data_IF_756325143159
#
_entry.id   IF_756325143159
#
_cell.length_a   1.000
_cell.length_b   1.000
_cell.length_c   1.000
_cell.angle_alpha   90.00
_cell.angle_beta   90.00
_cell.angle_gamma   90.00
#
_symmetry.space_group_name_H-M   'P 1'
#
loop_
_entity.id
_entity.type
_entity.pdbx_description
1 polymer ?
#
# COMPACT_ATOMS: atom_id res chain seq x y z
N UNK A 1 -21.47 -12.74 23.80
CA UNK A 1 -22.75 -11.84 24.69
C UNK A 1 -22.54 -10.16 23.83
N UNK A 2 -21.45 -9.27 24.55
CA UNK A 2 -21.37 -7.99 24.27
C UNK A 2 -21.18 -7.69 22.86
N UNK A 3 -20.89 -8.51 21.84
CA UNK A 3 -20.88 -8.22 20.16
C UNK A 3 -22.46 -8.41 19.47
N UNK A 4 -23.13 -9.45 20.50
CA UNK A 4 -24.32 -9.57 19.96
C UNK A 4 -25.58 -8.07 20.26
N UNK A 5 -25.39 -7.82 21.25
CA UNK A 5 -25.85 -6.62 22.20
C UNK A 5 -25.35 -5.38 21.67
N UNK A 6 -24.44 -5.00 20.99
CA UNK A 6 -23.81 -3.86 20.25
C UNK A 6 -24.42 -3.98 18.62
N UNK A 7 -24.52 -5.40 17.71
CA UNK A 7 -25.38 -5.31 16.90
C UNK A 7 -26.85 -5.22 17.19
N UNK A 8 -27.34 -5.49 18.65
CA UNK A 8 -28.54 -5.38 18.35
C UNK A 8 -28.71 -3.61 18.69
N UNK A 9 -27.91 -2.35 19.61
CA UNK A 9 -28.58 -1.59 19.66
C UNK A 9 -27.95 -0.29 18.39
N UNK A 10 -26.77 -1.17 17.52
CA UNK A 10 -26.68 -0.46 16.62
C UNK A 10 -26.37 -1.09 15.44
N UNK A 11 -27.59 -1.78 14.52
CA UNK A 11 -27.81 -2.54 13.24
C UNK A 11 -26.92 -2.45 12.12
N UNK A 12 -27.10 -1.05 12.02
CA UNK A 12 -26.29 -0.32 11.29
C UNK A 12 -24.69 -0.80 11.02
N UNK A 13 -24.22 -0.98 12.67
CA UNK A 13 -22.82 -0.81 12.71
C UNK A 13 -22.68 -2.64 12.92
N UNK A 14 -22.15 -3.15 11.75
CA UNK A 14 -21.85 -4.80 12.20
C UNK A 14 -20.52 -4.89 12.38
N UNK A 15 -19.85 -4.74 13.94
CA UNK A 15 -18.36 -5.30 14.53
C UNK A 15 -17.77 -6.44 14.63
N UNK A 16 -18.72 -7.78 14.00
CA UNK A 16 -18.88 -8.83 14.04
C UNK A 16 -17.21 -9.74 13.28
N UNK A 17 -16.83 -8.79 12.18
CA UNK A 17 -15.50 -9.00 11.68
C UNK A 17 -14.50 -8.63 13.02
N UNK A 18 -14.31 -7.31 13.02
CA UNK A 18 -13.23 -7.09 13.91
C UNK A 18 -13.34 -7.31 14.75
N UNK A 19 -14.07 -8.25 15.94
CA UNK A 19 -13.98 -8.89 17.09
C UNK A 19 -13.14 -10.51 16.61
N UNK A 20 -13.70 -11.13 15.17
CA UNK A 20 -13.08 -12.18 14.59
C UNK A 20 -11.86 -12.00 14.27
N UNK A 21 -11.40 -10.50 13.92
CA UNK A 21 -10.25 -10.42 13.59
C UNK A 21 -8.90 -10.37 14.65
N UNK A 22 -9.85 -9.63 16.24
CA UNK A 22 -8.46 -9.12 17.16
C UNK A 22 -8.38 -10.51 17.93
N UNK A 23 -9.40 -11.63 17.78
CA UNK A 23 -9.39 -12.81 18.22
C UNK A 23 -8.60 -13.74 17.92
N UNK A 24 -7.77 -13.23 16.75
CA UNK A 24 -7.00 -14.53 15.76
C UNK A 24 -5.63 -13.47 16.25
N UNK A 25 -6.01 -12.20 16.19
CA UNK A 25 -4.29 -11.57 15.99
C UNK A 25 -3.69 -11.97 17.52
N UNK A 26 -4.45 -11.02 18.46
CA UNK A 26 -4.04 -11.08 20.00
C UNK A 26 -3.02 -11.98 20.10
N UNK A 27 -3.36 -13.74 20.40
CA UNK A 27 -2.26 -14.52 20.48
C UNK A 27 -1.30 -14.55 19.69
N UNK A 28 -1.42 -14.19 18.72
CA UNK A 28 0.36 -14.00 17.77
C UNK A 28 1.41 -12.78 17.90
N UNK A 29 0.31 -11.86 18.50
CA UNK A 29 1.02 -10.79 19.33
C UNK A 29 1.98 -11.01 20.80
N UNK A 30 1.45 -11.71 21.44
CA UNK A 30 1.72 -12.32 22.58
C UNK A 30 2.74 -13.08 22.91
N UNK A 31 3.08 -13.90 21.26
CA UNK A 31 4.31 -14.92 21.48
C UNK A 31 5.62 -14.18 20.41
N UNK A 32 6.82 -13.64 21.26
CA UNK A 32 8.04 -12.90 20.87
C UNK A 32 8.70 -13.91 20.16
N UNK A 33 8.96 -14.71 20.19
CA UNK A 33 9.42 -16.13 19.10
C UNK A 33 8.78 -15.84 17.83
N UNK A 34 7.56 -15.71 17.39
CA UNK A 34 6.78 -15.70 16.50
C UNK A 34 7.44 -14.20 15.83
N UNK A 35 7.37 -13.09 16.28
CA UNK A 35 8.13 -12.01 16.03
C UNK A 35 9.45 -12.14 15.36
N UNK A 36 10.13 -12.79 16.42
CA UNK A 36 11.46 -13.44 15.91
C UNK A 36 11.89 -13.72 14.39
N UNK A 37 10.93 -14.66 14.36
CA UNK A 37 10.95 -15.35 13.35
C UNK A 37 10.41 -15.07 12.02
N UNK A 38 9.62 -14.13 12.41
CA UNK A 38 8.79 -13.18 10.84
C UNK A 38 10.07 -12.01 10.32
N UNK A 39 10.74 -11.82 11.76
CA UNK A 39 11.74 -10.80 11.49
C UNK A 39 12.98 -11.38 10.52
N UNK A 40 13.48 -12.52 11.14
CA UNK A 40 14.49 -13.28 10.23
C UNK A 40 13.82 -13.66 8.70
N UNK A 41 12.32 -14.28 8.68
CA UNK A 41 11.71 -14.62 7.04
C UNK A 41 11.85 -13.22 6.42
N UNK A 42 11.52 -11.75 7.04
CA UNK A 42 11.48 -10.81 6.06
C UNK A 42 13.10 -10.35 5.97
N UNK A 43 13.97 -10.19 6.58
CA UNK A 43 15.37 -9.97 6.42
C UNK A 43 15.78 -10.86 5.00
N UNK A 44 16.13 -12.16 5.35
CA UNK A 44 16.20 -12.98 4.20
C UNK A 44 15.44 -13.34 2.86
N UNK A 45 14.27 -12.72 2.90
CA UNK A 45 13.17 -12.61 2.00
C UNK A 45 13.61 -11.14 0.63
N UNK A 46 13.75 -10.26 1.58
CA UNK A 46 14.58 -8.96 1.12
C UNK A 46 15.83 -8.39 1.11
N UNK A 47 16.74 -9.80 1.16
CA UNK A 47 18.39 -9.26 1.33
C UNK A 47 18.86 -8.48 0.15
N UNK A 48 18.16 -8.30 -0.94
CA UNK A 48 18.35 -7.95 -1.81
C UNK A 48 18.18 -6.32 -2.14
N UNK A 49 17.32 -6.02 -0.62
CA UNK A 49 17.50 -4.71 -1.25
C UNK A 49 18.37 -3.64 0.28
N UNK A 50 19.52 -3.36 -0.43
CA UNK A 50 20.63 -3.29 0.44
C UNK A 50 20.30 -2.40 1.87
N UNK A 51 19.11 -1.23 1.28
CA UNK A 51 18.79 -0.31 2.26
C UNK A 51 17.56 -0.29 3.50
N UNK A 52 17.03 -1.65 3.33
CA UNK A 52 16.36 -2.36 4.46
C UNK A 52 17.21 -3.35 5.09
N UNK A 53 17.35 -2.75 6.71
CA UNK A 53 17.22 -3.02 7.58
C UNK A 53 16.43 -3.65 8.55
N UNK A 54 16.51 -5.12 9.03
CA UNK A 54 15.83 -5.77 9.81
C UNK A 54 16.91 -6.26 11.47
N UNK A 55 16.94 -5.61 12.26
CA UNK A 55 17.49 -6.21 13.46
C UNK A 55 17.90 -7.52 13.60
N UNK A 56 18.94 -8.21 13.90
CA UNK A 56 19.86 -9.52 13.95
C UNK A 56 19.08 -9.44 15.22
N UNK A 57 18.11 -11.10 15.66
CA UNK A 57 17.87 -11.62 16.78
C UNK A 57 18.97 -12.27 17.75
N UNK A 58 18.65 -12.16 18.95
CA UNK A 58 19.48 -12.96 19.83
C UNK A 58 18.76 -13.97 20.78
N UNK A 59 18.42 -15.38 19.94
CA UNK A 59 17.99 -16.45 20.27
C UNK A 59 18.04 -17.04 21.94
N UNK A 60 19.43 -16.70 22.65
CA UNK A 60 19.91 -17.34 23.53
C UNK A 60 19.34 -16.02 24.43
N UNK A 61 19.01 -15.19 24.03
CA UNK A 61 18.59 -13.81 25.04
C UNK A 61 16.89 -13.69 25.53
N UNK A 62 15.99 -14.72 24.08
CA UNK A 62 14.64 -14.26 23.45
C UNK A 62 14.28 -15.75 23.98
N UNK A 63 12.79 -15.16 24.92
CA UNK A 63 11.66 -16.70 25.04
C UNK A 63 10.35 -15.32 24.44
N UNK A 64 9.22 -15.91 24.97
CA UNK A 64 7.54 -15.98 24.26
C UNK A 64 7.38 -14.27 24.68
N UNK A 65 7.96 -13.97 25.54
CA UNK A 65 7.67 -12.94 26.59
C UNK A 65 8.97 -12.02 26.30
N UNK A 66 10.07 -12.01 25.90
CA UNK A 66 11.12 -10.80 25.81
C UNK A 66 11.86 -11.50 24.57
N UNK A 67 11.75 -10.53 23.65
CA UNK A 67 12.53 -10.16 22.52
C UNK A 67 13.81 -9.46 22.49
N UNK A 68 15.14 -10.20 22.34
CA UNK A 68 16.20 -9.42 22.22
C UNK A 68 16.78 -9.53 20.92
N UNK A 69 17.05 -8.27 20.34
CA UNK A 69 17.29 -8.13 19.24
C UNK A 69 18.43 -7.04 19.37
N UNK A 70 19.29 -7.26 18.11
CA UNK A 70 20.11 -6.10 17.61
C UNK A 70 19.85 -3.98 17.68
N UNK A 71 20.36 -3.97 18.14
CA UNK A 71 20.35 -2.41 18.61
C UNK A 71 20.38 -1.57 17.10
N UNK A 72 19.44 -1.09 16.72
CA UNK A 72 19.81 -0.10 15.84
C UNK A 72 19.35 1.25 15.88
N UNK A 73 20.05 2.59 15.73
CA UNK A 73 19.89 4.10 15.72
C UNK A 73 19.38 4.69 14.82
N UNK A 74 18.09 5.45 15.18
CA UNK A 74 17.50 5.89 13.64
C UNK A 74 16.49 7.24 14.16
N UNK A 75 15.84 7.60 13.24
CA UNK A 75 15.01 9.14 13.70
C UNK A 75 13.42 7.59 13.16
N UNK A 76 12.48 8.00 13.73
CA UNK A 76 11.10 7.73 13.77
C UNK A 76 10.55 8.29 11.71
N UNK A 77 10.09 7.52 10.99
CA UNK A 77 9.50 7.82 10.21
C UNK A 77 9.04 9.00 10.03
N UNK A 78 7.90 8.99 10.96
CA UNK A 78 7.26 10.06 11.22
C UNK A 78 8.19 11.80 11.77
N UNK A 79 9.24 11.96 12.29
CA UNK A 79 9.58 12.67 12.86
C UNK A 79 10.30 13.59 11.83
N UNK A 80 9.26 14.88 11.35
CA UNK A 80 9.54 15.78 10.25
C UNK A 80 11.10 16.79 11.29
N UNK A 81 11.14 16.56 12.41
CA UNK A 81 12.35 17.28 12.79
C UNK A 81 13.86 16.64 12.68
N UNK A 82 13.78 15.27 12.79
CA UNK A 82 15.27 14.42 12.62
C UNK A 82 15.00 14.43 11.42
N UNK A 83 14.27 14.19 10.35
CA UNK A 83 14.14 14.25 8.74
C UNK A 83 15.06 15.50 8.23
N UNK A 84 14.96 16.35 8.60
CA UNK A 84 15.38 18.12 8.54
C UNK A 84 16.57 18.04 8.88
N UNK A 85 17.02 17.88 10.41
CA UNK A 85 18.24 17.89 10.95
C UNK A 85 18.96 16.73 10.29
N UNK A 86 18.83 15.93 10.04
CA UNK A 86 19.59 14.82 9.27
C UNK A 86 19.74 14.91 7.87
N UNK A 87 19.03 15.72 6.92
CA UNK A 87 18.98 16.17 5.48
C UNK A 87 18.48 14.64 4.69
N UNK A 88 17.94 14.53 5.07
CA UNK A 88 17.26 13.16 5.22
C UNK A 88 16.14 13.18 4.00
N UNK A 89 16.04 12.91 2.77
CA UNK A 89 15.15 13.04 1.56
C UNK A 89 13.71 12.51 2.05
N UNK A 90 12.69 12.98 2.52
CA UNK A 90 11.20 12.39 2.65
C UNK A 90 10.69 11.46 1.23
N UNK A 91 10.89 12.04 0.23
CA UNK A 91 10.90 11.74 -0.62
C UNK A 91 11.62 9.79 -1.25
N UNK A 92 13.06 10.11 -1.02
CA UNK A 92 13.23 8.87 -0.82
C UNK A 92 12.97 7.57 -0.28
N UNK A 93 12.18 8.33 1.12
CA UNK A 93 11.93 6.97 2.62
C UNK A 93 10.36 6.92 1.69
N UNK A 94 9.84 8.05 1.02
CA UNK A 94 8.48 7.11 0.40
C UNK A 94 8.60 6.45 -0.64
N UNK A 95 9.45 6.38 -1.37
CA UNK A 95 10.01 5.71 -2.55
C UNK A 95 10.31 4.04 -2.05
N UNK A 96 10.99 4.48 -0.84
CA UNK A 96 11.56 2.66 -0.66
C UNK A 96 10.50 1.98 0.27
N UNK A 97 9.78 2.89 0.88
CA UNK A 97 8.66 2.02 1.78
C UNK A 97 7.71 1.96 0.92
N UNK A 98 7.23 2.57 -0.50
CA UNK A 98 6.45 2.06 -0.91
C UNK A 98 6.38 0.71 -1.71
N UNK A 99 7.87 0.30 -2.15
CA UNK A 99 8.53 -0.51 -2.74
C UNK A 99 8.58 -1.23 -2.02
N UNK A 100 8.99 -1.54 -0.86
CA UNK A 100 9.32 -2.76 0.27
C UNK A 100 7.57 -3.08 0.32
N UNK A 101 6.57 -2.67 0.77
CA UNK A 101 5.25 -2.78 0.94
C UNK A 101 4.69 -3.59 -0.52
N UNK A 102 4.95 -2.30 -1.73
CA UNK A 102 4.24 -3.31 -2.92
C UNK A 102 4.65 -4.75 -2.99
N UNK A 103 6.20 -4.65 -2.60
CA UNK A 103 6.73 -6.09 -3.14
C UNK A 103 5.99 -7.23 -2.42
N UNK A 104 6.03 -6.86 -0.76
CA UNK A 104 5.52 -7.84 0.55
C UNK A 104 4.13 -7.83 -0.29
N UNK A 105 3.04 -7.63 -0.94
CA UNK A 105 1.27 -7.06 -1.41
C UNK A 105 1.45 -8.46 -2.50
N UNK A 106 2.14 -7.84 -3.40
CA UNK A 106 1.61 -8.22 -4.71
C UNK A 106 3.39 -9.15 -5.26
N UNK A 107 3.82 -9.37 -4.73
CA UNK A 107 5.32 -10.15 -5.37
C UNK A 107 5.57 -11.19 -4.41
N UNK A 108 5.58 -11.02 -3.17
CA UNK A 108 5.88 -12.12 -1.72
C UNK A 108 4.81 -12.64 -1.65
N UNK A 109 3.86 -11.81 -1.40
CA UNK A 109 2.45 -12.67 -0.42
C UNK A 109 2.55 -12.98 0.82
N UNK A 110 3.74 -11.97 1.48
CA UNK A 110 3.83 -12.01 2.90
C UNK A 110 4.41 -10.33 3.17
N UNK A 111 2.57 -10.28 3.94
CA UNK A 111 2.71 -8.60 4.43
C UNK A 111 2.38 -8.79 5.71
N UNK A 112 3.34 -7.29 6.22
CA UNK A 112 2.59 -6.97 7.44
C UNK A 112 2.28 -6.11 7.06
N UNK A 113 1.29 -6.49 8.65
CA UNK A 113 -0.42 -5.99 8.89
C UNK A 113 -0.65 -5.03 9.64
N UNK A 114 0.61 -4.74 10.18
CA UNK A 114 0.40 -3.81 11.23
C UNK A 114 1.83 -2.29 11.18
N UNK A 115 2.19 -1.79 9.97
CA UNK A 115 3.24 -1.12 10.21
C UNK A 115 3.25 0.38 10.61
N UNK A 116 3.37 0.44 11.99
CA UNK A 116 2.97 1.72 12.66
C UNK A 116 4.23 2.11 12.76
N UNK A 117 4.30 3.50 12.48
CA UNK A 117 5.34 4.40 11.83
C UNK A 117 6.35 4.74 13.03
N UNK A 118 6.10 4.23 14.39
CA UNK A 118 6.67 4.28 15.53
C UNK A 118 8.11 3.41 15.81
N UNK A 119 7.19 2.01 14.61
CA UNK A 119 8.61 1.04 14.21
C UNK A 119 9.04 0.98 13.32
N UNK A 120 9.16 2.12 12.01
CA UNK A 120 10.01 2.11 11.43
C UNK A 120 10.81 3.34 11.45
N UNK A 121 12.19 3.49 11.70
CA UNK A 121 13.27 4.37 11.77
C UNK A 121 14.05 4.78 10.29
N UNK A 122 14.11 5.79 10.42
CA UNK A 122 15.27 6.06 9.30
C UNK A 122 16.26 6.82 9.95
N UNK A 123 17.92 6.08 8.95
CA UNK A 123 18.90 6.34 9.17
C UNK A 123 19.70 7.03 7.77
N UNK A 124 20.59 8.39 7.79
CA UNK A 124 21.19 8.70 6.60
C UNK A 124 22.61 7.41 6.83
N UNK A 125 23.35 7.37 6.30
CA UNK A 125 24.25 6.46 6.51
C UNK A 125 25.99 7.33 6.21
N UNK A 126 26.80 7.24 6.58
CA UNK A 126 27.97 7.72 5.87
C UNK A 126 27.98 7.78 4.80
N UNK A 127 27.96 7.08 3.59
CA UNK A 127 28.17 7.33 2.32
C UNK A 127 26.57 8.41 1.94
N UNK A 128 25.75 8.80 2.62
CA UNK A 128 25.11 9.18 1.97
C UNK A 128 23.63 8.14 1.79
N UNK A 129 23.56 7.17 1.77
CA UNK A 129 22.10 6.54 1.47
C UNK A 129 21.55 6.18 2.57
N UNK A 130 20.11 6.59 2.56
CA UNK A 130 19.16 6.31 3.63
C UNK A 130 18.69 4.99 3.37
N UNK A 131 18.86 4.53 5.19
CA UNK A 131 18.70 2.87 5.33
C UNK A 131 17.10 3.34 6.17
N UNK A 132 15.78 2.02 6.31
CA UNK A 132 15.05 1.71 6.45
C UNK A 132 15.32 0.88 7.50
N UNK A 133 14.82 1.31 8.88
CA UNK A 133 14.87 -0.27 9.85
C UNK A 133 13.40 -0.44 10.08
N UNK A 134 13.22 -1.67 10.09
CA UNK A 134 11.61 -2.31 10.43
C UNK A 134 11.87 -3.08 11.74
N UNK A 135 11.43 -2.64 12.79
CA UNK A 135 11.77 -2.91 14.13
C UNK A 135 10.86 -3.84 14.42
N UNK A 136 9.65 -3.95 14.66
CA UNK A 136 8.05 -4.44 14.79
C UNK A 136 7.88 -5.73 13.51
N UNK A 137 7.85 -6.87 13.44
CA UNK A 137 7.52 -8.19 13.15
C UNK A 137 6.48 -9.20 13.92
N UNK A 138 5.81 -8.32 14.61
CA UNK A 138 4.64 -9.23 15.14
C UNK A 138 3.64 -9.63 14.28
N UNK A 139 2.60 -8.58 13.56
CA UNK A 139 1.78 -9.12 12.51
C UNK A 139 2.35 -9.23 11.48
N UNK A 140 2.35 -10.56 10.73
CA UNK A 140 2.15 -10.76 9.42
C UNK A 140 1.35 -11.68 8.40
N UNK A 141 0.88 -11.71 7.65
CA UNK A 141 -0.43 -12.16 6.99
C UNK A 141 0.35 -12.89 5.85
N UNK A 142 -0.03 -14.00 5.02
CA UNK A 142 0.24 -14.45 4.07
C UNK A 142 -0.61 -14.65 3.49
N UNK A 143 -0.65 -14.06 2.21
CA UNK A 143 -1.84 -13.83 1.09
C UNK A 143 -1.53 -15.00 -0.18
N UNK A 144 -2.57 -15.61 -0.24
CA UNK A 144 -2.48 -17.09 -0.98
C UNK A 144 -2.99 -16.37 -2.47
N UNK A 145 -2.08 -17.18 -3.48
CA UNK A 145 -1.66 -16.68 -4.90
C UNK A 145 -3.24 -16.21 -5.63
N UNK A 146 -3.93 -16.68 -5.34
CA UNK A 146 -5.37 -16.50 -6.33
C UNK A 146 -5.56 -15.18 -5.86
N UNK A 147 -5.87 -14.70 -4.44
CA UNK A 147 -6.23 -13.58 -4.02
C UNK A 147 -5.09 -12.15 -4.49
N UNK A 148 -3.70 -12.92 -4.66
CA UNK A 148 -2.59 -11.90 -5.06
C UNK A 148 -3.14 -11.52 -7.24
N UNK A 149 -3.33 -12.51 -6.94
CA UNK A 149 -4.06 -12.24 -8.95
C UNK A 149 -4.72 -11.31 -9.28
N UNK A 150 -6.18 -11.56 -8.20
CA UNK A 150 -7.08 -11.08 -8.48
C UNK A 150 -6.82 -9.70 -7.69
N UNK A 151 -6.66 -9.36 -6.66
CA UNK A 151 -5.85 -8.36 -6.66
C UNK A 151 -4.67 -7.24 -7.56
N UNK A 152 -3.86 -7.75 -8.19
CA UNK A 152 -3.09 -7.57 -9.25
C UNK A 152 -4.10 -6.78 -10.17
N UNK A 153 -5.26 -7.90 -10.73
CA UNK A 153 -5.82 -7.97 -12.01
C UNK A 153 -7.02 -6.65 -11.28
N UNK A 154 -7.48 -6.35 -10.61
CA UNK A 154 -8.34 -5.25 -10.13
C UNK A 154 -7.81 -3.88 -10.13
N UNK A 155 -6.75 -3.97 -9.44
CA UNK A 155 -5.38 -2.96 -9.67
C UNK A 155 -5.33 -2.50 -11.62
N UNK A 156 -4.80 -3.79 -12.17
CA UNK A 156 -4.50 -3.84 -13.37
C UNK A 156 -5.79 -2.93 -14.08
N UNK A 157 -6.86 -3.06 -14.25
CA UNK A 157 -8.24 -2.63 -14.41
C UNK A 157 -8.54 -1.27 -14.23
N UNK A 158 -8.10 -1.07 -12.90
CA UNK A 158 -8.30 0.22 -12.62
C UNK A 158 -7.41 1.10 -12.93
N UNK A 159 -5.80 1.11 -13.24
CA UNK A 159 -4.84 1.29 -13.92
C UNK A 159 -5.20 1.74 -16.18
N UNK A 160 -6.07 0.46 -16.49
CA UNK A 160 -6.39 1.02 -17.50
C UNK A 160 -8.13 1.13 -17.80
N UNK A 161 -8.80 1.95 -16.80
CA UNK A 161 -10.33 2.49 -16.32
C UNK A 161 -11.11 1.53 -17.37
N UNK A 162 -10.73 0.13 -16.86
CA UNK A 162 -11.42 -0.88 -17.32
C UNK A 162 -12.65 -1.60 -16.74
N UNK A 163 -13.63 -0.88 -16.75
CA UNK A 163 -15.06 -1.08 -15.96
C UNK A 163 -15.52 -2.55 -15.35
N UNK A 164 -15.55 -3.08 -16.84
CA UNK A 164 -15.59 -4.39 -16.28
C UNK A 164 -14.91 -5.69 -15.76
N UNK A 165 -13.64 -5.04 -15.90
CA UNK A 165 -12.06 -5.75 -15.14
C UNK A 165 -12.50 -5.57 -13.54
N UNK A 166 -12.92 -4.16 -13.69
CA UNK A 166 -12.93 -3.91 -12.08
C UNK A 166 -14.20 -4.47 -11.47
N UNK A 167 -15.18 -4.49 -12.10
CA UNK A 167 -16.56 -5.71 -11.93
C UNK A 167 -15.73 -6.70 -11.49
N UNK A 168 -15.65 -7.36 -12.47
CA UNK A 168 -15.24 -9.00 -12.44
C UNK A 168 -14.09 -9.37 -11.00
N UNK A 169 -13.04 -8.50 -11.05
CA UNK A 169 -11.80 -8.84 -10.29
C UNK A 169 -12.83 -8.18 -8.72
N UNK A 170 -13.42 -7.33 -8.35
CA UNK A 170 -13.76 -6.83 -7.44
C UNK A 170 -15.24 -8.12 -6.67
N UNK A 171 -15.77 -8.57 -7.73
CA UNK A 171 -16.74 -9.63 -7.41
C UNK A 171 -15.72 -11.05 -7.37
N UNK A 172 -14.82 -11.01 -7.69
CA UNK A 172 -13.98 -11.91 -7.13
C UNK A 172 -13.36 -11.50 -5.67
N UNK A 173 -12.78 -10.93 -5.45
CA UNK A 173 -12.96 -10.34 -3.76
C UNK A 173 -14.30 -10.23 -2.95
N UNK A 174 -15.38 -10.75 -3.18
CA UNK A 174 -16.77 -10.44 -2.55
C UNK A 174 -17.29 -9.22 -2.45
N UNK A 175 -16.93 -8.35 -3.36
CA UNK A 175 -18.19 -7.32 -3.76
C UNK A 175 -17.72 -7.26 -5.03
N UNK A 176 -19.14 -7.28 -4.93
CA UNK A 176 -20.07 -7.17 -6.35
C UNK A 176 -20.65 -6.06 -6.95
N UNK A 177 -21.50 -5.56 -7.22
CA UNK A 177 -22.17 -3.93 -7.30
C UNK A 177 -21.08 -2.73 -6.87
N UNK A 178 -20.50 -2.92 -5.50
CA UNK A 178 -20.12 -1.77 -4.96
C UNK A 178 -18.71 -1.63 -5.54
N UNK A 179 -17.68 -2.04 -6.73
CA UNK A 179 -16.62 -2.40 -7.03
C UNK A 179 -15.77 -0.92 -7.30
N UNK A 180 -16.81 0.28 -7.78
CA UNK A 180 -16.46 1.78 -7.98
C UNK A 180 -15.85 1.91 -6.31
N UNK A 181 -17.16 1.71 -5.40
CA UNK A 181 -16.75 2.26 -3.56
C UNK A 181 -15.10 1.44 -3.58
N UNK A 182 -15.14 0.14 -3.77
CA UNK A 182 -13.64 -0.08 -3.35
C UNK A 182 -12.69 0.02 -4.06
N UNK A 183 -12.76 0.38 -5.62
CA UNK A 183 -11.63 0.91 -6.65
C UNK A 183 -11.31 2.38 -5.88
N UNK A 184 -12.39 3.28 -5.13
CA UNK A 184 -11.77 4.51 -4.61
C UNK A 184 -11.41 4.15 -3.07
N UNK A 185 -11.44 2.81 -2.17
CA UNK A 185 -10.85 2.79 -1.15
C UNK A 185 -9.52 2.76 -1.20
N UNK A 186 -9.40 1.48 -2.26
CA UNK A 186 -7.92 1.01 -2.95
C UNK A 186 -7.10 1.78 -3.44
N UNK A 187 -7.47 2.94 -3.93
CA UNK A 187 -6.40 4.44 -4.88
C UNK A 187 -6.36 5.47 -3.53
N UNK A 188 -7.54 5.32 -2.58
CA UNK A 188 -7.80 7.02 -2.22
C UNK A 188 -7.95 7.74 -2.46
N UNK A 189 -8.56 7.67 -3.76
CA UNK A 189 -9.34 8.72 -4.68
C UNK A 189 -11.07 8.77 -5.10
N UNK A 190 -10.97 9.99 -5.96
CA UNK A 190 -12.56 9.87 -6.20
C UNK A 190 -13.14 9.25 -7.58
N UNK A 191 -13.90 8.04 -7.68
CA UNK A 191 -14.45 7.49 -9.07
C UNK A 191 -13.97 8.82 -9.79
N UNK A 192 -14.34 10.34 -10.13
CA UNK A 192 -13.97 10.40 -11.12
C UNK A 192 -12.92 10.71 -11.52
N UNK A 193 -12.14 10.83 -10.01
CA UNK A 193 -10.14 11.18 -10.82
C UNK A 193 -9.70 10.24 -11.59
N UNK A 194 -10.07 8.83 -10.87
CA UNK A 194 -9.93 7.38 -11.44
C UNK A 194 -10.24 7.35 -12.65
N UNK A 195 -11.49 7.57 -13.23
CA UNK A 195 -12.02 7.55 -14.67
C UNK A 195 -11.24 8.53 -15.35
N UNK A 196 -11.41 9.85 -15.30
CA UNK A 196 -10.87 10.97 -16.01
C UNK A 196 -9.18 10.85 -16.54
N UNK A 197 -8.51 9.80 -15.11
CA UNK A 197 -7.25 9.58 -15.80
C UNK A 197 -6.45 10.87 -14.65
N UNK A 198 -6.91 12.03 -13.92
CA UNK A 198 -6.49 12.78 -12.84
C UNK A 198 -6.36 12.08 -12.03
N UNK A 199 -5.34 11.16 -11.76
CA UNK A 199 -4.95 10.13 -10.76
C UNK A 199 -3.99 11.63 -9.64
N UNK A 200 -4.12 12.75 -9.65
CA UNK A 200 -3.59 13.71 -8.69
C UNK A 200 -4.86 13.87 -7.58
N UNK A 201 -6.13 14.08 -7.45
CA UNK A 201 -7.44 14.18 -6.77
C UNK A 201 -7.48 13.50 -5.77
N UNK A 202 -6.41 13.27 -4.91
CA UNK A 202 -6.82 12.66 -3.33
C UNK A 202 -8.20 13.11 -2.68
N UNK A 203 -8.73 12.00 -1.91
CA UNK A 203 -10.02 12.47 -1.33
C UNK A 203 -10.05 13.34 0.24
N UNK A 204 -8.12 13.70 0.53
CA UNK A 204 -8.36 14.50 1.33
C UNK A 204 -8.17 15.92 1.05
N UNK A 205 -8.19 16.23 -0.45
CA UNK A 205 -8.00 17.80 -0.81
C UNK A 205 -9.90 18.10 -1.21
N UNK A 206 -10.99 17.13 -0.87
CA UNK A 206 -12.22 17.41 -0.56
C UNK A 206 -12.11 18.70 0.12
N UNK A 207 -13.34 19.12 0.15
CA UNK A 207 -13.75 21.09 0.68
C UNK A 207 -14.35 19.67 2.12
N UNK A 208 -14.36 20.60 3.30
CA UNK A 208 -15.18 19.85 4.72
C UNK A 208 -16.64 19.63 4.01
N UNK A 209 -17.14 20.64 3.57
CA UNK A 209 -18.47 20.92 3.16
C UNK A 209 -19.15 19.11 1.79
N UNK A 210 -17.85 19.00 1.32
CA UNK A 210 -18.32 17.72 0.26
C UNK A 210 -18.15 16.33 1.07
N UNK A 211 -17.27 16.21 1.95
CA UNK A 211 -17.12 15.34 3.31
C UNK A 211 -18.69 15.02 3.85
N UNK A 212 -18.47 16.27 4.49
CA UNK A 212 -19.94 16.14 5.65
C UNK A 212 -21.71 15.97 4.75
N UNK A 213 -21.57 15.97 3.74
CA UNK A 213 -22.56 15.42 2.73
C UNK A 213 -22.31 14.64 2.14
N UNK A 214 -21.15 13.78 1.70
CA UNK A 214 -21.40 12.35 0.99
C UNK A 214 -20.87 11.37 1.94
N UNK A 215 -19.94 11.54 2.99
CA UNK A 215 -19.58 10.63 4.06
C UNK A 215 -20.75 10.01 4.35
N UNK A 216 -21.74 10.30 5.19
CA UNK A 216 -22.67 9.89 5.90
C UNK A 216 -23.75 8.70 4.69
N UNK A 217 -23.52 9.34 3.67
CA UNK A 217 -24.58 8.01 3.01
C UNK A 217 -23.57 7.17 2.31
N UNK A 218 -21.83 7.33 2.51
CA UNK A 218 -21.19 5.70 1.61
C UNK A 218 -20.87 4.96 2.88
N UNK A 219 -21.31 5.45 4.34
CA UNK A 219 -20.99 4.70 5.42
C UNK A 219 -21.23 3.25 5.23
N UNK A 220 -22.82 3.55 5.32
CA UNK A 220 -23.56 2.38 5.09
C UNK A 220 -22.81 1.35 3.89
N UNK A 221 -22.58 1.54 3.36
CA UNK A 221 -21.84 0.96 1.50
C UNK A 221 -20.83 0.69 2.31
N UNK A 222 -20.07 1.77 2.90
CA UNK A 222 -18.44 1.02 3.09
C UNK A 222 -18.47 -0.11 4.11
N UNK A 223 -19.63 -0.47 5.24
CA UNK A 223 -19.74 -1.23 6.27
C UNK A 223 -20.31 -2.53 5.61
N UNK A 224 -20.94 -2.67 4.60
CA UNK A 224 -21.33 -3.77 3.45
C UNK A 224 -20.49 -3.93 2.42
N UNK A 225 -19.07 -3.14 1.97
CA UNK A 225 -18.04 -3.75 1.53
C UNK A 225 -17.23 -4.24 2.53
N UNK A 226 -16.89 -3.36 3.44
CA UNK A 226 -16.38 -4.28 4.51
C UNK A 226 -16.46 -5.73 5.38
N UNK A 227 -17.74 -5.89 5.47
CA UNK A 227 -18.49 -7.08 5.90
C UNK A 227 -18.13 -8.48 4.63
N UNK A 228 -18.40 -7.92 3.46
CA UNK A 228 -18.57 -9.07 2.25
C UNK A 228 -16.98 -9.40 1.95
N UNK A 229 -16.18 -8.94 1.80
CA UNK A 229 -14.70 -8.50 1.21
C UNK A 229 -14.57 -9.87 1.80
N UNK A 230 -13.36 -10.23 1.08
CA UNK A 230 -12.02 -11.18 1.80
C UNK A 230 -11.45 -10.56 2.31
N UNK A 231 -11.19 -11.90 3.67
CA UNK A 231 -10.53 -10.77 4.50
C UNK A 231 -9.14 -10.66 4.36
N UNK A 232 -8.68 -11.11 3.41
CA UNK A 232 -6.79 -10.89 3.29
C UNK A 232 -7.07 -9.47 2.60
N UNK A 233 -8.08 -9.08 2.26
CA UNK A 233 -8.26 -7.51 1.85
C UNK A 233 -7.87 -6.81 2.58
N UNK A 234 -8.93 -6.93 3.94
CA UNK A 234 -8.97 -6.08 4.91
C UNK A 234 -7.53 -5.31 5.56
N UNK A 235 -6.66 -6.33 5.72
CA UNK A 235 -5.33 -6.37 5.98
C UNK A 235 -4.22 -5.57 4.76
N UNK A 236 -4.91 -5.47 3.45
CA UNK A 236 -4.24 -4.25 2.71
C UNK A 236 -4.67 -3.41 3.32
N UNK A 237 -5.78 -2.96 3.13
CA UNK A 237 -6.81 -1.74 3.61
C UNK A 237 -5.90 -1.35 4.46
N UNK A 238 -5.22 -1.93 6.00
CA UNK A 238 -4.73 -1.49 6.70
C UNK A 238 -3.66 -1.10 6.06
N UNK A 239 -2.45 -1.73 6.05
CA UNK A 239 -1.48 -1.82 5.16
C UNK A 239 -1.33 -0.26 4.28
N UNK A 240 -1.78 0.00 3.26
CA UNK A 240 -2.33 0.94 2.66
C UNK A 240 -2.53 2.22 3.51
N UNK A 241 -3.76 2.24 4.44
CA UNK A 241 -3.71 3.97 4.94
C UNK A 241 -2.83 4.14 6.01
N UNK A 242 -1.97 2.98 6.67
CA UNK A 242 -0.98 3.39 7.20
C UNK A 242 0.71 3.75 6.08
N UNK A 243 0.29 3.49 5.47
CA UNK A 243 1.20 3.51 4.14
C UNK A 243 0.92 5.25 3.61
N UNK A 244 -0.56 5.42 3.27
CA UNK A 244 -1.20 7.01 2.98
C UNK A 244 -0.43 8.06 4.30
N UNK A 245 -0.50 7.53 5.72
CA UNK A 245 -0.56 8.28 6.61
C UNK A 245 0.72 8.89 7.04
N UNK A 246 1.92 7.87 6.71
CA UNK A 246 3.64 8.22 6.53
C UNK A 246 3.48 9.43 5.35
N UNK A 247 2.81 8.79 4.12
CA UNK A 247 3.09 9.47 3.03
C UNK A 247 2.83 11.32 3.12
N UNK A 248 1.73 11.07 3.84
CA UNK A 248 0.75 12.47 4.14
C UNK A 248 1.76 13.20 5.57
N UNK A 249 2.47 12.30 6.33
CA UNK A 249 3.18 13.20 7.13
C UNK A 249 4.60 13.89 6.91
N UNK A 250 4.97 12.84 5.33
CA UNK A 250 6.21 13.45 4.79
C UNK A 250 5.92 14.23 4.19
N UNK A 251 4.38 15.45 3.65
CA UNK A 251 4.76 16.11 2.89
C UNK A 251 4.80 15.87 1.41
N UNK A 252 4.52 14.82 1.28
CA UNK A 252 5.23 14.22 0.23
C UNK A 252 3.74 14.03 -0.90
N UNK A 253 3.79 15.60 -1.54
CA UNK A 253 2.83 15.32 -2.50
C UNK A 253 3.24 15.20 -4.09
N UNK A 254 4.28 14.23 -4.02
CA UNK A 254 4.24 13.22 -5.52
C UNK A 254 4.02 11.87 -5.57
N UNK A 255 3.69 11.59 -6.56
CA UNK A 255 2.37 10.70 -6.51
C UNK A 255 3.18 9.09 -6.22
N UNK A 256 4.09 9.14 -5.42
CA UNK A 256 5.06 8.33 -5.49
C UNK A 256 4.82 6.50 -5.28
N UNK A 257 3.95 6.59 -4.07
CA UNK A 257 3.31 5.22 -3.72
C UNK A 257 2.65 4.49 -4.79
N UNK A 258 1.41 5.32 -5.32
CA UNK A 258 0.42 4.92 -6.66
C UNK A 258 1.36 4.59 -7.94
N UNK A 259 2.29 4.94 -8.33
CA UNK A 259 3.37 4.82 -9.49
C UNK A 259 4.50 3.41 -8.93
N UNK A 260 4.81 3.52 -7.67
CA UNK A 260 5.62 2.18 -7.18
C UNK A 260 4.77 1.25 -7.45
N UNK A 261 3.18 1.27 -6.57
CA UNK A 261 2.37 0.11 -6.94
C UNK A 261 1.99 -0.33 -8.54
N UNK A 262 2.03 0.82 -9.10
CA UNK A 262 1.16 0.64 -10.32
C UNK A 262 2.57 -0.60 -11.23
N UNK A 263 3.94 -0.04 -10.70
CA UNK A 263 4.51 -0.91 -11.75
C UNK A 263 5.06 -2.46 -10.55
N UNK A 264 4.66 -2.59 -9.44
CA UNK A 264 4.59 -3.76 -8.90
C UNK A 264 3.57 -4.38 -9.70
N UNK A 265 2.04 -4.26 -9.89
CA UNK A 265 0.71 -4.29 -10.58
C UNK A 265 1.36 -5.15 -11.86
N UNK A 266 2.00 -4.66 -12.55
CA UNK A 266 2.62 -5.18 -13.82
C UNK A 266 3.29 -5.31 -13.76
N UNK A 267 4.22 -5.76 -13.37
CA UNK A 267 5.68 -6.75 -12.75
C UNK A 267 4.78 -8.51 -12.33
N UNK A 268 3.85 -8.15 -11.29
CA UNK A 268 2.76 -8.91 -10.70
C UNK A 268 2.44 -9.74 -12.09
N UNK A 269 1.10 -8.86 -12.87
CA UNK A 269 0.22 -9.60 -13.90
C UNK A 269 1.36 -10.16 -14.83
N UNK A 270 2.05 -9.64 -15.51
CA UNK A 270 2.85 -10.07 -16.57
C UNK A 270 3.47 -11.29 -16.43
N UNK A 271 4.38 -11.26 -14.92
CA UNK A 271 4.93 -12.46 -14.45
C UNK A 271 4.06 -13.20 -14.43
N UNK A 272 2.47 -13.29 -14.06
CA UNK A 272 1.77 -14.25 -13.83
C UNK A 272 1.95 -14.87 -15.35
N UNK A 273 1.49 -14.24 -17.09
CA UNK A 273 1.15 -14.46 -17.69
C UNK A 273 2.60 -15.15 -18.56
N UNK A 274 3.28 -15.00 -17.70
CA UNK A 274 4.90 -15.47 -18.78
C UNK A 274 5.15 -17.15 -18.15
N UNK A 275 4.31 -17.00 -16.82
CA UNK A 275 4.42 -18.72 -15.88
C UNK A 275 3.16 -19.67 -16.64
N UNK A 276 2.30 -18.91 -17.48
CA UNK A 276 1.25 -19.89 -18.29
C UNK A 276 1.64 -19.98 -19.75
N UNK A 277 2.90 -18.91 -20.14
CA UNK A 277 3.31 -19.20 -21.47
C UNK A 277 4.30 -20.50 -22.05
N UNK A 278 3.57 -20.96 -22.73
CA UNK A 278 4.63 -22.20 -23.48
C UNK A 278 5.33 -22.44 -24.21
N UNK A 279 5.20 -21.04 -25.63
CA UNK A 279 6.15 -20.89 -26.57
C UNK A 279 7.35 -20.15 -25.98
N UNK A 280 8.18 -20.13 -26.74
CA UNK A 280 9.86 -19.02 -26.67
C UNK A 280 9.02 -17.66 -27.22
N UNK A 281 8.02 -18.10 -28.16
CA UNK A 281 7.55 -16.54 -28.72
C UNK A 281 6.46 -15.61 -27.85
N UNK A 282 5.73 -16.77 -27.44
CA UNK A 282 4.56 -16.15 -26.12
C UNK A 282 5.25 -15.42 -24.99
N UNK A 283 6.37 -15.86 -24.77
CA UNK A 283 7.27 -15.68 -23.97
C UNK A 283 7.70 -14.54 -24.09
N UNK A 284 9.01 -14.52 -25.21
CA UNK A 284 9.33 -12.77 -25.54
C UNK A 284 7.95 -11.82 -25.69
N UNK A 285 7.23 -12.29 -26.94
CA UNK A 285 5.90 -11.62 -26.56
C UNK A 285 5.47 -10.84 -25.43
N UNK A 286 5.53 -11.30 -24.64
CA UNK A 286 4.94 -10.88 -23.17
C UNK A 286 5.73 -10.09 -22.45
N UNK A 287 6.80 -10.69 -22.33
CA UNK A 287 8.10 -9.64 -21.69
C UNK A 287 7.79 -8.29 -22.47
N UNK A 288 8.23 -8.04 -24.19
CA UNK A 288 7.57 -6.61 -24.89
C UNK A 288 6.94 -6.17 -24.70
N UNK A 289 5.26 -6.87 -24.08
CA UNK A 289 4.31 -6.27 -23.77
C UNK A 289 4.67 -5.29 -22.22
N UNK A 290 5.13 -6.23 -21.62
CA UNK A 290 5.69 -5.75 -19.81
C UNK A 290 5.87 -4.60 -19.98
N UNK A 291 7.32 -4.83 -21.13
CA UNK A 291 8.52 -3.33 -20.77
C UNK A 291 7.77 -2.13 -21.53
N UNK A 292 6.82 -2.34 -22.59
CA UNK A 292 6.00 -1.19 -23.39
C UNK A 292 5.14 -0.95 -22.32
N UNK A 293 4.25 -1.61 -21.24
CA UNK A 293 3.45 -0.61 -20.12
C UNK A 293 4.45 -0.20 -19.19
N UNK A 294 5.44 -0.73 -19.03
CA UNK A 294 6.41 0.13 -17.75
C UNK A 294 6.89 1.39 -18.35
N UNK A 295 6.92 1.41 -19.61
CA UNK A 295 7.23 2.61 -20.66
C UNK A 295 6.33 3.96 -20.72
N UNK A 296 5.12 2.96 -20.91
CA UNK A 296 4.09 4.01 -21.28
C UNK A 296 3.73 4.92 -19.67
N UNK A 297 3.33 3.57 -18.57
CA UNK A 297 3.56 4.42 -17.09
C UNK A 297 4.70 4.89 -16.99
N UNK A 298 5.89 4.86 -17.51
CA UNK A 298 7.15 5.79 -17.27
C UNK A 298 6.90 7.05 -17.93
N UNK A 299 6.29 7.30 -19.11
CA UNK A 299 6.49 8.42 -19.75
C UNK A 299 4.96 9.18 -19.35
N UNK A 300 3.98 8.28 -19.00
CA UNK A 300 2.80 9.43 -18.68
C UNK A 300 2.85 9.82 -16.83
N UNK A 301 3.67 9.22 -15.69
CA UNK A 301 4.76 10.35 -14.89
C UNK A 301 5.28 11.35 -14.69
N UNK A 302 6.23 10.96 -16.43
CA UNK A 302 7.34 12.16 -16.74
C UNK A 302 6.34 13.32 -16.70
N UNK A 303 5.41 12.99 -17.96
CA UNK A 303 4.64 13.99 -18.21
C UNK A 303 4.21 14.72 -16.96
N UNK A 304 3.19 14.18 -16.40
CA UNK A 304 2.23 14.62 -15.36
C UNK A 304 2.78 15.21 -14.31
N UNK A 305 5.11 14.93 -13.91
CA UNK A 305 5.67 15.93 -13.31
C UNK A 305 5.87 17.06 -13.77
N UNK A 306 6.27 17.34 -15.51
CA UNK A 306 6.37 18.22 -16.14
C UNK A 306 5.55 19.20 -15.84
N UNK A 307 4.00 18.55 -15.99
CA UNK A 307 2.72 19.57 -15.61
C UNK A 307 2.37 20.34 -14.72
N UNK A 308 2.90 19.62 -13.35
CA UNK A 308 2.98 19.56 -12.16
C UNK A 308 4.08 20.79 -11.80
N UNK A 309 5.52 21.17 -12.44
CA UNK A 309 6.19 22.02 -12.55
C UNK A 309 5.50 23.54 -12.71
N UNK A 310 5.85 24.04 -11.38
CA UNK A 310 5.22 25.58 -10.86
C UNK A 310 5.81 26.49 -12.14
N UNK A 311 6.50 26.10 -12.75
CA UNK A 311 7.30 27.20 -13.63
C UNK A 311 6.63 26.86 -15.30
N UNK A 312 6.24 25.72 -15.52
CA UNK A 312 5.41 25.67 -16.39
C UNK A 312 4.14 26.03 -16.68
N UNK A 313 3.16 25.66 -15.06
CA UNK A 313 2.12 26.06 -15.40
C UNK A 313 1.86 27.43 -15.17
N UNK A 314 2.86 28.38 -14.97
CA UNK A 314 2.69 29.61 -14.93
C UNK A 314 3.43 30.20 -15.90
N UNK A 315 4.07 29.32 -16.82
CA UNK A 315 4.45 29.91 -18.05
C UNK A 315 3.11 29.83 -18.96
N UNK A 316 2.55 28.54 -18.91
CA UNK A 316 0.83 28.17 -19.35
C UNK A 316 -0.09 29.02 -19.00
N UNK A 317 -0.25 29.96 -18.07
CA UNK A 317 -0.99 30.58 -17.47
C UNK A 317 -0.61 32.05 -17.88
N UNK A 318 0.42 32.75 -17.99
CA UNK A 318 0.74 33.95 -18.84
C UNK A 318 0.58 33.75 -20.64
N UNK A 319 0.93 32.47 -21.04
CA UNK A 319 0.42 32.65 -22.04
C UNK A 319 -1.02 32.09 -22.52
N UNK A 320 -2.15 32.00 -21.64
CA UNK A 320 -3.24 32.15 -21.54
C UNK A 320 -3.91 33.43 -21.52
N UNK A 321 -3.01 34.19 -20.42
CA UNK A 321 -3.47 35.48 -20.01
C UNK A 321 -3.16 36.66 -21.42
N UNK A 322 -2.65 36.16 -22.67
CA UNK A 322 -2.00 36.91 -23.37
C UNK A 322 -2.55 36.43 -25.19
N UNK A 323 -3.63 35.85 -24.99
CA UNK A 323 -4.97 35.49 -26.13
C UNK A 323 -5.96 36.60 -25.23
#
# INVERSE_FOLDING_TARGET
>A
ALVKLVSWVFPEFKFSWLVKESKRNIPIELDFLQEGHNAEKVGKMFSHLPWLKVPKIYWDLSTSRVLTMEYLEGGQVNDLTYIRSNKINPYEVADKLSRLYSQMIFIKGFVHSDPHPGNILVKKTANGEIDIILLDHGLYAELSNDFRWEYSKLWFSILNKDKEGMRQHSENLGVGNLYFLLACMITGRTWDAIMSGHLIIKFSVLTKEYRDKEIPNLLPQISDVLENINRQMLLILKTNDLMRGVEFTLKNDKKTSFLVMSRCVIKSVYGERLKLCKTRLARWRTVVLENWALLKLSLYYTYLNVLSNPLLNNFLIFVKKTK
#
